data_IF_894925263553
#
_entry.id   IF_894925263553
#
_cell.length_a   1.000
_cell.length_b   1.000
_cell.length_c   1.000
_cell.angle_alpha   90.00
_cell.angle_beta   90.00
_cell.angle_gamma   90.00
#
_symmetry.space_group_name_H-M   'P 1'
#
loop_
_entity.id
_entity.type
_entity.pdbx_description
1 polymer ?
#
# COMPACT_ATOMS: atom_id res chain seq x y z
N UNK A 1 5.24 -5.71 8.36
CA UNK A 1 5.67 -5.92 6.85
C UNK A 1 4.55 -6.40 6.33
N UNK A 2 3.81 -7.37 6.30
CA UNK A 2 2.54 -8.26 6.30
C UNK A 2 1.19 -7.42 5.52
N UNK A 3 0.82 -6.40 6.39
CA UNK A 3 0.27 -5.74 5.76
C UNK A 3 -0.36 -4.67 4.84
N UNK A 4 1.08 -4.03 4.41
CA UNK A 4 1.58 -3.52 2.96
C UNK A 4 1.36 -4.81 2.16
N UNK A 5 2.22 -5.39 2.28
CA UNK A 5 2.13 -6.90 0.95
C UNK A 5 0.27 -7.29 0.45
N UNK A 6 -0.32 -7.39 2.09
CA UNK A 6 -1.61 -7.70 1.99
C UNK A 6 -2.55 -6.73 1.42
N UNK A 7 -2.34 -5.42 1.64
CA UNK A 7 -2.76 -4.59 0.52
C UNK A 7 -2.74 -4.43 -0.41
N UNK A 8 -1.09 -4.35 -1.22
CA UNK A 8 -0.78 -4.58 -2.93
C UNK A 8 -1.37 -5.74 -3.22
N UNK A 9 -1.88 -6.89 -2.49
CA UNK A 9 -2.54 -8.40 -3.20
C UNK A 9 -3.74 -8.35 -3.66
N UNK A 10 -4.42 -7.64 -2.37
CA UNK A 10 -5.68 -7.34 -2.85
C UNK A 10 -6.02 -6.20 -3.91
N UNK A 11 -4.95 -5.03 -3.83
CA UNK A 11 -5.22 -3.98 -5.41
C UNK A 11 -5.02 -4.63 -6.48
N UNK A 12 -3.90 -5.23 -6.22
CA UNK A 12 -3.26 -6.21 -7.80
C UNK A 12 -4.69 -6.92 -8.30
N UNK A 13 -4.65 -8.00 -7.29
CA UNK A 13 -6.35 -8.88 -7.36
C UNK A 13 -7.58 -8.24 -8.09
N UNK A 14 -7.48 -6.85 -7.23
CA UNK A 14 -9.07 -5.88 -8.01
C UNK A 14 -9.40 -5.04 -8.76
N UNK A 15 -7.60 -4.48 -9.61
CA UNK A 15 -7.63 -3.73 -11.03
C UNK A 15 -8.53 -4.51 -11.92
N UNK A 16 -8.99 -3.78 -12.67
CA UNK A 16 -9.13 -2.13 -11.78
C UNK A 16 -10.12 -1.17 -10.76
N UNK A 17 -10.72 -2.28 -10.46
CA UNK A 17 -11.39 -1.80 -9.30
C UNK A 17 -10.77 -0.91 -7.93
N UNK A 18 -11.18 0.00 -7.95
CA UNK A 18 -10.79 0.94 -6.70
C UNK A 18 -11.06 0.70 -5.23
N UNK A 19 -9.83 0.53 -4.56
CA UNK A 19 -10.14 0.37 -3.14
C UNK A 19 -9.70 1.36 -2.49
N UNK A 20 -10.09 1.50 -1.14
CA UNK A 20 -9.96 2.25 0.41
C UNK A 20 -9.38 1.65 1.28
N UNK A 21 -7.86 1.21 1.68
CA UNK A 21 -7.24 0.96 2.54
C UNK A 21 -7.12 2.11 4.35
N UNK A 22 -7.91 2.04 4.44
CA UNK A 22 -7.32 2.74 6.44
C UNK A 22 -6.64 1.55 7.44
N UNK A 23 -5.51 1.83 7.74
CA UNK A 23 -4.44 1.03 8.66
C UNK A 23 -5.16 2.00 9.70
N UNK A 24 -5.09 1.70 10.80
CA UNK A 24 -4.91 1.81 12.42
C UNK A 24 -4.63 1.20 13.41
N UNK A 25 -3.26 2.11 13.98
CA UNK A 25 -2.48 1.59 14.58
C UNK A 25 -2.76 1.67 16.39
N UNK A 26 -3.01 0.49 17.12
CA UNK A 26 -3.72 0.66 18.75
C UNK A 26 -4.52 -0.81 18.82
N UNK A 27 -4.63 -1.04 20.03
CA UNK A 27 -5.08 -2.29 20.82
C UNK A 27 -6.67 -2.43 20.00
N UNK A 28 -6.25 -3.78 19.87
CA UNK A 28 -7.94 -4.27 19.44
C UNK A 28 -8.16 -4.85 20.74
N UNK A 29 -9.96 -4.37 21.31
CA UNK A 29 -9.99 -4.99 23.09
C UNK A 29 -11.01 -6.44 22.98
N UNK A 30 -11.48 -6.26 21.30
CA UNK A 30 -12.29 -7.59 21.29
C UNK A 30 -11.25 -9.29 20.89
N UNK A 31 -11.76 -10.12 20.88
CA UNK A 31 -11.31 -11.20 20.61
C UNK A 31 -11.32 -11.51 19.03
N UNK A 32 -10.31 -11.25 18.67
CA UNK A 32 -10.08 -11.69 16.89
C UNK A 32 -11.09 -12.97 16.46
N UNK A 33 -11.98 -12.98 15.76
CA UNK A 33 -12.73 -14.12 15.28
C UNK A 33 -12.33 -14.19 13.85
N UNK A 34 -11.64 -15.09 13.39
CA UNK A 34 -10.90 -15.55 11.99
C UNK A 34 -12.35 -15.56 11.06
N UNK A 35 -13.18 -16.24 11.68
CA UNK A 35 -14.41 -16.30 10.81
C UNK A 35 -15.33 -15.42 10.47
N UNK A 36 -15.34 -14.18 11.13
CA UNK A 36 -16.23 -12.97 11.07
C UNK A 36 -15.29 -11.94 11.43
N UNK A 37 -15.45 -10.68 10.70
CA UNK A 37 -14.89 -9.64 10.80
C UNK A 37 -15.69 -8.96 11.56
N UNK A 38 -16.68 -8.93 11.65
CA UNK A 38 -18.18 -8.31 12.91
C UNK A 38 -17.46 -8.25 13.79
N UNK A 39 -17.45 -7.40 14.44
CA UNK A 39 -17.58 -7.21 16.37
C UNK A 39 -15.83 -6.80 16.73
N UNK A 40 -14.90 -6.24 15.92
CA UNK A 40 -13.50 -6.01 16.21
C UNK A 40 -14.37 -4.43 16.78
N UNK A 41 -13.05 -4.35 18.04
CA UNK A 41 -13.49 -2.84 18.83
C UNK A 41 -11.88 -2.25 19.40
N UNK A 42 -12.30 -1.24 19.61
CA UNK A 42 -10.77 -0.85 20.35
C UNK A 42 -9.90 0.30 19.26
N UNK A 43 -8.93 0.85 19.91
CA UNK A 43 -8.35 2.08 19.36
C UNK A 43 -7.31 1.73 18.19
N UNK A 44 -7.68 0.53 17.82
CA UNK A 44 -7.01 0.48 16.54
C UNK A 44 -7.89 0.25 15.44
N UNK A 45 -9.45 -0.16 15.60
CA UNK A 45 -10.48 -0.62 15.44
C UNK A 45 -10.64 1.44 14.40
N UNK A 46 -11.02 1.77 15.67
CA UNK A 46 -11.70 3.29 15.37
C UNK A 46 -10.87 4.18 14.69
N UNK A 47 -9.29 4.02 14.58
CA UNK A 47 -8.40 4.45 13.80
C UNK A 47 -8.39 4.04 12.29
N UNK A 48 -8.47 3.03 11.74
CA UNK A 48 -9.13 2.40 10.45
C UNK A 48 -9.66 2.90 9.94
N UNK A 49 -11.02 3.30 10.71
CA UNK A 49 -12.26 3.72 10.40
C UNK A 49 -12.17 4.95 9.72
N UNK A 50 -11.79 5.79 10.73
CA UNK A 50 -11.15 6.91 10.61
C UNK A 50 -10.04 7.25 9.30
N UNK A 51 -9.39 7.05 9.38
CA UNK A 51 -8.70 7.04 7.93
C UNK A 51 -9.20 6.45 6.93
N UNK A 52 -10.11 5.64 6.40
CA UNK A 52 -10.96 5.58 5.62
C UNK A 52 -11.80 6.32 4.91
N UNK A 53 -12.54 7.26 6.60
CA UNK A 53 -13.41 8.14 6.46
C UNK A 53 -12.50 9.53 5.55
N UNK A 54 -11.54 9.50 6.41
CA UNK A 54 -10.66 10.90 5.61
C UNK A 54 -10.25 10.89 4.07
N UNK A 55 -9.53 9.49 3.90
CA UNK A 55 -9.86 9.08 2.18
C UNK A 55 -11.11 9.89 1.64
N UNK A 56 -11.93 9.33 2.09
CA UNK A 56 -13.62 9.35 1.34
C UNK A 56 -13.54 11.04 1.16
N UNK A 57 -13.13 11.44 2.34
CA UNK A 57 -13.29 13.43 1.89
C UNK A 57 -12.45 13.93 1.14
N UNK A 58 -10.91 14.06 0.90
CA UNK A 58 -10.18 14.38 0.39
C UNK A 58 -10.94 13.94 -0.93
N UNK A 59 -11.15 12.63 -1.19
CA UNK A 59 -11.65 12.44 -2.79
C UNK A 59 -12.89 13.63 -2.84
N UNK A 60 -13.67 13.78 -1.65
CA UNK A 60 -14.85 14.95 -2.38
C UNK A 60 -14.26 16.22 -2.36
N UNK A 61 -13.62 16.59 -1.60
CA UNK A 61 -12.83 17.88 -1.43
C UNK A 61 -12.23 18.14 -2.96
N UNK A 62 -10.83 17.42 -3.49
CA UNK A 62 -9.98 17.92 -4.04
C UNK A 62 -10.65 17.31 -6.15
N UNK A 63 -11.68 16.56 -6.04
CA UNK A 63 -11.85 15.80 -7.24
C UNK A 63 -10.86 14.51 -7.55
N UNK A 64 -9.18 14.86 -7.06
CA UNK A 64 -9.08 13.73 -6.95
C UNK A 64 -8.32 13.02 -6.09
N UNK A 65 -7.79 11.46 -5.86
CA UNK A 65 -7.50 10.81 -5.31
C UNK A 65 -6.13 10.95 -4.89
N UNK A 66 -6.01 11.49 -3.42
CA UNK A 66 -4.23 11.36 -3.55
C UNK A 66 -3.69 10.12 -3.26
N UNK A 67 -4.45 8.88 -2.89
CA UNK A 67 -3.80 7.66 -2.40
C UNK A 67 -5.23 7.15 -2.01
N UNK A 68 -4.97 5.53 -2.19
CA UNK A 68 -5.95 4.64 -1.68
C UNK A 68 -5.49 3.99 -0.58
N UNK A 69 -4.85 4.39 0.38
CA UNK A 69 -4.06 4.27 1.42
C UNK A 69 -4.10 5.29 2.48
N UNK A 70 -4.42 4.97 3.42
CA UNK A 70 -4.61 5.89 4.88
C UNK A 70 -3.64 5.31 6.06
N UNK A 71 -3.16 5.55 6.91
CA UNK A 71 -2.68 5.29 8.29
C UNK A 71 -3.11 6.24 9.16
N UNK A 72 -3.73 5.81 10.28
CA UNK A 72 -3.80 6.73 11.55
C UNK A 72 -3.40 5.85 12.71
N UNK A 73 -2.69 6.85 13.65
CA UNK A 73 -2.01 6.43 14.61
C UNK A 73 -2.50 7.18 15.89
N UNK A 74 -1.88 7.17 16.75
CA UNK A 74 -2.17 7.98 18.25
C UNK A 74 -1.35 9.27 18.27
N UNK A 75 -1.40 10.04 19.15
CA UNK A 75 -0.84 11.06 19.28
C UNK A 75 0.90 11.37 19.54
N UNK A 76 1.66 10.19 20.43
CA UNK A 76 2.83 9.82 20.59
C UNK A 76 3.81 9.63 18.82
N UNK A 77 2.98 9.19 17.54
CA UNK A 77 3.28 8.20 16.52
C UNK A 77 2.73 9.02 15.63
N UNK A 78 2.32 10.78 15.92
CA UNK A 78 1.94 11.65 14.82
C UNK A 78 2.68 12.32 13.57
N UNK A 79 4.24 11.86 14.06
CA UNK A 79 5.17 12.34 13.04
C UNK A 79 5.31 11.09 12.07
N UNK A 80 5.62 9.94 12.24
CA UNK A 80 5.58 8.92 11.74
C UNK A 80 3.94 8.62 10.75
N UNK A 81 2.81 9.27 11.11
CA UNK A 81 1.57 9.28 10.68
C UNK A 81 2.05 10.16 9.50
N UNK A 82 1.85 11.06 10.19
CA UNK A 82 2.08 12.39 8.26
C UNK A 82 3.32 11.95 7.62
N UNK A 83 4.89 11.20 7.43
CA UNK A 83 5.92 11.46 6.89
C UNK A 83 5.39 9.60 5.94
N UNK A 84 4.25 8.55 6.91
CA UNK A 84 4.11 7.52 6.32
C UNK A 84 2.60 8.00 5.34
N UNK A 85 1.77 8.25 5.30
CA UNK A 85 0.88 8.90 4.97
C UNK A 85 1.47 10.04 3.71
N UNK A 86 2.27 10.80 3.47
CA UNK A 86 3.18 11.61 2.44
C UNK A 86 3.84 10.59 1.32
N UNK A 87 4.03 9.36 2.14
CA UNK A 87 5.05 8.55 1.41
C UNK A 87 4.00 7.68 0.58
N UNK A 88 2.71 7.45 1.21
CA UNK A 88 1.81 6.73 0.60
C UNK A 88 1.06 7.76 -0.75
N UNK A 89 0.99 9.37 -0.52
CA UNK A 89 0.47 10.47 -1.40
C UNK A 89 1.23 9.92 -2.65
N UNK A 90 2.83 10.00 -2.35
CA UNK A 90 4.14 10.06 -3.50
C UNK A 90 3.52 8.73 -4.33
N UNK A 91 3.33 7.64 -3.50
CA UNK A 91 3.52 5.93 -4.13
C UNK A 91 2.52 6.13 -5.19
N UNK A 92 1.27 6.98 -4.68
CA UNK A 92 0.31 6.92 -5.45
C UNK A 92 0.61 7.25 -6.70
N UNK A 93 0.64 8.67 -6.64
CA UNK A 93 1.15 9.42 -8.00
C UNK A 93 2.20 8.81 -8.78
N UNK A 94 3.16 8.24 -8.30
CA UNK A 94 4.12 7.45 -9.20
C UNK A 94 3.15 6.14 -9.97
N UNK A 95 2.32 5.63 -9.28
CA UNK A 95 1.94 4.09 -9.99
C UNK A 95 0.44 4.90 -10.79
N UNK A 96 0.05 6.14 -10.83
CA UNK A 96 -1.00 6.73 -11.08
C UNK A 96 -0.77 6.91 -12.75
N UNK A 97 0.84 7.15 -12.50
CA UNK A 97 1.51 7.47 -13.88
C UNK A 97 1.65 6.07 -14.85
N UNK A 98 1.66 5.10 -14.33
CA UNK A 98 1.90 4.00 -15.25
C UNK A 98 1.15 3.47 -16.58
N UNK A 99 1.71 2.85 -17.09
CA UNK A 99 0.62 2.30 -18.57
C UNK A 99 0.48 0.92 -17.57
N UNK A 100 -0.98 -0.04 -18.63
CA UNK A 100 -1.23 -0.96 -18.06
C UNK A 100 0.51 -2.18 -18.46
N UNK A 101 1.15 -2.07 -19.33
CA UNK A 101 2.12 -2.59 -19.55
C UNK A 101 3.27 -2.62 -17.99
N UNK A 102 3.80 -1.58 -17.87
CA UNK A 102 4.33 -0.90 -16.78
C UNK A 102 3.53 -1.57 -15.06
N UNK A 103 2.43 -1.37 -15.17
CA UNK A 103 1.70 -1.66 -14.10
C UNK A 103 2.04 -3.16 -14.27
N UNK A 104 1.29 -4.07 -15.00
CA UNK A 104 1.75 -5.56 -15.06
C UNK A 104 3.35 -6.13 -14.37
N UNK A 105 4.53 -5.26 -15.48
CA UNK A 105 5.80 -5.78 -14.63
C UNK A 105 6.43 -5.17 -13.66
N UNK A 106 5.54 -4.02 -13.09
CA UNK A 106 6.00 -4.07 -11.88
C UNK A 106 5.50 -4.66 -10.69
N UNK A 107 4.58 -4.95 -11.27
CA UNK A 107 3.92 -5.32 -10.16
C UNK A 107 4.09 -7.16 -10.08
N UNK A 108 4.03 -7.96 -11.20
CA UNK A 108 4.90 -9.34 -10.91
C UNK A 108 6.43 -9.17 -10.20
N UNK A 109 7.02 -8.29 -10.55
CA UNK A 109 8.63 -7.93 -9.47
C UNK A 109 8.29 -7.78 -8.23
N UNK A 110 7.49 -6.81 -7.86
CA UNK A 110 7.09 -6.50 -6.56
C UNK A 110 6.44 -7.99 -5.77
N UNK A 111 5.40 -8.45 -6.55
CA UNK A 111 4.58 -10.05 -6.35
C UNK A 111 5.52 -11.26 -5.75
N UNK A 112 6.25 -11.73 -7.26
CA UNK A 112 7.66 -12.51 -6.88
C UNK A 112 8.68 -12.29 -6.25
N UNK A 113 9.14 -11.08 -6.63
CA UNK A 113 11.14 -10.86 -5.72
C UNK A 113 11.83 -11.74 -6.58
N UNK A 114 11.65 -12.85 -7.38
CA UNK A 114 12.37 -13.40 -7.91
C UNK A 114 13.44 -13.24 -8.82
N UNK A 115 13.38 -11.61 -9.65
CA UNK A 115 14.31 -11.17 -10.83
C UNK A 115 14.24 -10.80 -12.01
N UNK A 116 14.32 -10.41 -12.55
CA UNK A 116 14.13 -9.71 -14.10
C UNK A 116 14.00 -10.60 -15.12
N UNK A 117 14.66 -11.95 -15.26
CA UNK A 117 14.94 -13.10 -16.02
C UNK A 117 13.40 -13.99 -15.78
N UNK A 118 12.79 -14.08 -14.82
CA UNK A 118 12.04 -14.86 -14.54
C UNK A 118 10.51 -14.14 -14.79
N UNK A 119 10.57 -13.02 -14.09
CA UNK A 119 9.45 -11.90 -14.86
C UNK A 119 9.41 -11.66 -16.35
N UNK A 120 10.61 -11.95 -16.86
CA UNK A 120 10.57 -11.75 -18.36
C UNK A 120 10.04 -12.88 -19.38
N UNK A 121 10.36 -14.34 -18.41
CA UNK A 121 9.82 -15.28 -18.26
C UNK A 121 8.46 -15.62 -18.28
N UNK A 122 8.00 -15.41 -17.47
CA UNK A 122 6.16 -15.46 -16.82
C UNK A 122 5.69 -14.62 -18.28
N UNK A 123 6.47 -13.10 -18.41
CA UNK A 123 5.34 -12.53 -19.02
C UNK A 123 5.61 -12.41 -20.74
N UNK A 124 6.44 -13.62 -21.23
CA UNK A 124 6.75 -13.80 -22.48
C UNK A 124 7.42 -12.68 -23.02
N UNK A 125 8.36 -11.76 -22.55
CA UNK A 125 9.17 -10.87 -22.92
C UNK A 125 10.82 -10.98 -22.72
N UNK A 126 11.40 -9.82 -23.18
CA UNK A 126 13.17 -9.78 -22.99
C UNK A 126 13.37 -9.70 -22.15
N UNK A 127 14.48 -9.73 -20.81
CA UNK A 127 14.80 -8.83 -20.16
C UNK A 127 15.38 -7.72 -19.94
N UNK A 128 15.49 -7.25 -21.11
CA UNK A 128 16.30 -6.00 -21.52
C UNK A 128 14.80 -4.72 -21.65
N UNK A 129 13.79 -5.64 -22.37
CA UNK A 129 12.63 -5.32 -21.90
C UNK A 129 12.03 -4.98 -20.15
N UNK A 130 11.58 -5.89 -19.34
CA UNK A 130 11.60 -5.21 -18.18
C UNK A 130 12.50 -4.68 -17.44
N UNK A 131 13.67 -4.61 -17.76
CA UNK A 131 14.76 -3.52 -17.44
C UNK A 131 14.35 -2.40 -17.81
N UNK A 132 13.97 -1.92 -18.92
CA UNK A 132 13.57 -0.75 -19.55
C UNK A 132 12.03 -0.15 -18.91
N UNK A 133 11.50 -1.05 -18.73
CA UNK A 133 9.68 -1.05 -18.25
C UNK A 133 10.25 -0.45 -16.90
N UNK A 134 11.08 -1.15 -16.07
CA UNK A 134 10.94 -1.34 -14.58
C UNK A 134 11.76 0.47 -14.08
N UNK A 135 12.78 0.83 -15.31
CA UNK A 135 13.21 2.09 -15.29
C UNK A 135 12.17 3.27 -15.30
N UNK A 136 11.65 3.20 -16.39
CA UNK A 136 10.38 3.88 -17.05
C UNK A 136 9.54 4.34 -15.76
N UNK A 137 8.97 2.88 -15.27
CA UNK A 137 8.16 3.22 -14.47
C UNK A 137 8.72 3.90 -12.79
N UNK A 138 9.78 4.29 -12.36
CA UNK A 138 10.62 4.33 -11.39
C UNK A 138 10.33 3.06 -10.31
N UNK A 139 10.43 2.29 -10.83
CA UNK A 139 10.42 1.00 -10.17
C UNK A 139 10.96 0.98 -8.56
N UNK A 140 12.62 1.14 -8.74
CA UNK A 140 13.55 0.90 -7.58
C UNK A 140 12.81 2.13 -6.64
N UNK A 141 12.48 3.34 -6.96
CA UNK A 141 12.31 4.16 -6.33
C UNK A 141 10.86 3.67 -5.44
N UNK A 142 9.80 2.95 -5.96
CA UNK A 142 8.34 2.95 -5.43
C UNK A 142 9.05 1.78 -4.31
N UNK A 143 9.78 0.78 -4.60
CA UNK A 143 9.81 -0.70 -4.01
C UNK A 143 10.41 -0.13 -3.02
N UNK A 144 11.54 0.67 -2.77
CA UNK A 144 12.36 1.31 -1.99
C UNK A 144 11.45 1.89 -1.25
N UNK A 145 10.43 2.65 -1.39
CA UNK A 145 9.71 3.50 -0.28
C UNK A 145 8.86 2.63 -0.04
N UNK A 146 8.27 1.44 -0.68
CA UNK A 146 7.39 0.88 0.10
C UNK A 146 8.03 -0.39 1.48
N UNK A 147 9.40 -1.03 0.82
CA UNK A 147 9.82 -1.62 2.06
C UNK A 147 10.18 -0.51 2.99
N UNK A 148 10.69 0.94 2.83
CA UNK A 148 10.95 1.35 4.13
C UNK A 148 10.14 1.46 4.81
N UNK A 149 8.54 2.25 4.26
CA UNK A 149 7.07 2.07 4.77
C UNK A 149 7.18 0.92 5.76
N UNK A 150 6.78 -0.28 5.16
CA UNK A 150 6.81 -1.71 6.03
C UNK A 150 8.10 -1.88 6.81
N UNK A 151 9.46 -1.21 6.89
CA UNK A 151 9.94 -1.81 8.26
C UNK A 151 9.88 -0.66 9.10
N UNK A 152 9.43 0.71 8.71
CA UNK A 152 8.55 1.66 9.88
C UNK A 152 7.68 1.33 10.69
N UNK A 153 6.51 0.55 10.01
CA UNK A 153 5.50 -0.09 10.49
C UNK A 153 5.40 -0.99 11.61
N UNK A 154 6.64 -2.15 10.51
CA UNK A 154 7.47 -3.31 11.73
C UNK A 154 8.07 -2.94 13.01
N UNK A 155 8.76 -1.99 12.89
CA UNK A 155 9.41 -1.31 14.32
C UNK A 155 8.90 -0.60 15.53
N UNK A 156 7.26 -0.05 14.62
CA UNK A 156 6.44 0.41 16.28
C UNK A 156 5.68 -0.45 16.87
N UNK A 157 6.15 -0.45 18.35
CA UNK A 157 5.94 -1.42 18.82
C UNK A 157 4.95 -0.70 19.80
N UNK A 158 3.43 -0.91 20.54
CA UNK A 158 2.55 -0.48 21.14
C UNK A 158 3.57 -0.46 22.55
N UNK A 159 3.29 1.06 23.10
CA UNK A 159 4.30 0.66 24.57
C UNK A 159 3.11 0.80 25.68
#
# INVERSE_FOLDING_TARGET
>A
KYILDMVNEIRMEMYPVRLRFGIGFGQITTDIRTEMALGADGPGYYRAREAVELLKEREKKNRSVLSELCLKMDETHRDKEILLNTVFDLMYVVESGWTDRQREVIWDMLFHGDGQQNTAGRLEITQSTVQKTLAAGSYYTYESALRNAAKILGDIQDD
#
